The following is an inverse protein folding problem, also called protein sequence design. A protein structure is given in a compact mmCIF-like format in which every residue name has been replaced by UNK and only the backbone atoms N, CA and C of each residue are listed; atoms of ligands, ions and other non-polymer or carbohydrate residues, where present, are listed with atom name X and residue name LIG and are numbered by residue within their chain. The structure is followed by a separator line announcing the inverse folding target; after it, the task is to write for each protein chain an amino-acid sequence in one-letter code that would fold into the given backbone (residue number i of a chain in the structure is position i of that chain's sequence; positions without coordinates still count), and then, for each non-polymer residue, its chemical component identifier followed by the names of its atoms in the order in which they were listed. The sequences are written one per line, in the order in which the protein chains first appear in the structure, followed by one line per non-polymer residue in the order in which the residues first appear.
data_IF_443558256213
#
_entry.id   IF_443558256213
#
_cell.length_a   1.000
_cell.length_b   1.000
_cell.length_c   1.000
_cell.angle_alpha   90.00
_cell.angle_beta   90.00
_cell.angle_gamma   90.00
#
_symmetry.space_group_name_H-M   'P 1'
#
loop_
_entity.id
_entity.type
_entity.pdbx_description
1 polymer ?
#
# COMPACT_ATOMS: atom_id res chain seq x y z
N UNK A 1 44.24 52.11 -1.86
CA UNK A 1 43.85 51.07 -3.05
C UNK A 1 43.57 49.74 -1.97
N UNK A 2 42.26 49.47 -1.79
CA UNK A 2 41.07 48.21 -0.63
C UNK A 2 41.27 47.41 -1.42
N UNK A 3 41.96 45.88 -1.17
CA UNK A 3 41.16 44.72 -1.50
C UNK A 3 40.23 44.09 -1.07
N UNK A 4 39.29 44.25 -1.17
CA UNK A 4 37.90 43.20 0.13
C UNK A 4 38.56 41.69 -0.33
N UNK A 5 38.74 41.39 0.36
CA UNK A 5 38.88 39.65 0.41
C UNK A 5 37.37 39.18 0.99
N UNK A 6 36.80 38.00 -0.04
CA UNK A 6 35.54 37.64 -0.24
C UNK A 6 35.64 36.59 0.23
N UNK A 7 35.48 36.63 1.73
CA UNK A 7 35.22 35.10 2.38
C UNK A 7 33.80 34.00 2.02
N UNK A 8 33.89 33.29 1.43
CA UNK A 8 33.18 32.20 1.26
C UNK A 8 32.81 31.10 2.38
N UNK A 9 32.04 31.13 2.75
CA UNK A 9 31.65 30.62 4.27
C UNK A 9 31.55 28.84 4.06
N UNK A 10 32.50 28.01 4.24
CA UNK A 10 32.61 26.60 3.92
C UNK A 10 31.17 25.85 4.66
N UNK A 11 29.83 26.59 5.10
CA UNK A 11 28.51 26.22 5.24
C UNK A 11 28.08 26.39 3.73
N UNK A 12 28.17 27.36 2.83
CA UNK A 12 26.87 27.27 1.63
C UNK A 12 27.60 26.21 0.56
N UNK A 13 28.76 25.79 0.66
CA UNK A 13 29.45 25.09 -0.37
C UNK A 13 28.41 23.40 0.15
N UNK A 14 28.62 23.21 1.20
CA UNK A 14 27.94 21.89 1.87
C UNK A 14 26.21 21.77 1.45
N UNK A 15 25.63 23.18 1.42
CA UNK A 15 24.34 23.07 1.72
C UNK A 15 24.32 22.56 0.06
N UNK A 16 24.65 23.74 -0.73
CA UNK A 16 24.66 22.99 -2.98
C UNK A 16 25.04 21.85 -3.09
N UNK A 17 25.94 21.06 -2.40
CA UNK A 17 25.86 19.91 -2.93
C UNK A 17 25.16 18.37 -2.03
N UNK A 18 24.56 18.73 -1.14
CA UNK A 18 23.47 17.94 -0.56
C UNK A 18 22.35 18.24 -1.30
N UNK A 19 21.89 19.41 -1.85
CA UNK A 19 20.53 19.41 -2.77
C UNK A 19 20.85 19.01 -4.04
N UNK A 20 22.29 19.49 -4.73
CA UNK A 20 22.53 18.72 -6.24
C UNK A 20 22.38 17.22 -5.91
N UNK A 21 22.69 16.68 -4.91
CA UNK A 21 23.19 15.30 -4.47
C UNK A 21 21.80 14.74 -5.06
N UNK A 22 20.34 15.36 -3.88
CA UNK A 22 18.99 15.13 -3.88
C UNK A 22 18.33 15.28 -5.30
N UNK A 23 18.49 16.04 -6.31
CA UNK A 23 18.29 16.61 -7.12
C UNK A 23 18.75 15.17 -8.31
N UNK A 24 19.82 15.01 -8.03
CA UNK A 24 20.67 13.88 -8.81
C UNK A 24 19.84 12.69 -8.69
N UNK A 25 19.33 12.24 -7.45
CA UNK A 25 19.13 10.80 -7.07
C UNK A 25 17.54 11.06 -7.35
N UNK A 26 17.07 12.24 -7.37
CA UNK A 26 15.27 12.35 -7.76
C UNK A 26 15.60 12.18 -9.45
N UNK A 27 16.22 12.64 -10.31
CA UNK A 27 16.38 12.44 -12.04
C UNK A 27 16.97 10.93 -12.18
N UNK A 28 17.62 10.73 -11.52
CA UNK A 28 18.23 9.15 -11.74
C UNK A 28 17.26 8.49 -11.76
N UNK A 29 16.43 8.32 -10.30
CA UNK A 29 15.49 7.50 -10.05
C UNK A 29 14.09 7.43 -11.41
N UNK A 30 13.69 8.79 -11.57
CA UNK A 30 12.65 9.33 -12.36
C UNK A 30 13.32 8.69 -14.44
N UNK A 31 14.52 8.78 -14.62
CA UNK A 31 15.06 8.49 -15.30
C UNK A 31 15.42 6.41 -15.41
N UNK A 32 15.67 6.37 -14.66
CA UNK A 32 15.46 4.69 -14.11
C UNK A 32 13.82 4.06 -14.23
N UNK A 33 13.29 4.68 -13.58
CA UNK A 33 11.52 4.46 -13.78
C UNK A 33 11.03 4.74 -15.13
N UNK A 34 11.25 5.57 -15.90
CA UNK A 34 11.21 5.93 -17.32
C UNK A 34 11.42 4.94 -18.43
N UNK A 35 12.86 4.54 -18.35
CA UNK A 35 13.59 3.42 -19.14
C UNK A 35 12.69 2.11 -18.89
N UNK A 36 12.60 1.86 -17.70
CA UNK A 36 11.44 0.66 -17.29
C UNK A 36 10.23 0.65 -18.35
N UNK A 37 10.10 1.64 -18.23
CA UNK A 37 8.16 2.15 -18.65
C UNK A 37 7.82 1.66 -19.76
N UNK A 38 9.62 2.50 -20.37
CA UNK A 38 9.56 2.20 -21.82
C UNK A 38 9.40 1.32 -22.35
N UNK A 39 10.02 0.03 -22.26
CA UNK A 39 10.40 -1.23 -22.39
C UNK A 39 9.18 -2.28 -22.41
N UNK A 40 8.06 -1.99 -21.56
CA UNK A 40 6.70 -2.96 -21.65
C UNK A 40 5.62 -2.43 -22.18
N UNK A 41 5.23 -2.43 -23.13
CA UNK A 41 4.29 -1.98 -23.93
C UNK A 41 3.20 -2.12 -22.79
N UNK A 42 2.05 -0.82 -22.43
CA UNK A 42 1.26 -1.58 -21.08
C UNK A 42 0.32 -2.41 -21.98
N UNK A 43 0.17 -3.72 -21.43
CA UNK A 43 -1.16 -4.17 -21.87
C UNK A 43 -2.45 -3.45 -22.02
N UNK A 44 -2.82 -3.16 -23.20
CA UNK A 44 -3.76 -2.88 -23.78
C UNK A 44 -5.24 -3.01 -22.60
N UNK A 45 -5.83 -2.52 -22.23
CA UNK A 45 -6.69 -2.20 -20.79
C UNK A 45 -8.18 -3.22 -21.78
N UNK A 46 -7.87 -4.06 -22.55
CA UNK A 46 -9.25 -4.58 -22.93
C UNK A 46 -9.55 -5.80 -21.68
N UNK A 47 -10.43 -5.32 -20.95
CA UNK A 47 -11.31 -5.89 -19.61
C UNK A 47 -11.12 -7.08 -19.57
N UNK A 48 -10.27 -8.36 -19.39
CA UNK A 48 -10.07 -9.36 -19.26
C UNK A 48 -8.60 -10.00 -18.55
N UNK A 49 -8.84 -9.34 -17.44
CA UNK A 49 -7.67 -9.66 -16.41
C UNK A 49 -8.55 -10.78 -15.80
N UNK A 50 -8.16 -11.99 -16.59
CA UNK A 50 -8.30 -13.77 -15.95
C UNK A 50 -7.64 -13.09 -14.63
N UNK A 51 -8.78 -12.80 -13.31
CA UNK A 51 -8.25 -13.40 -11.70
C UNK A 51 -8.65 -14.51 -11.84
N UNK A 52 -7.35 -15.24 -11.58
CA UNK A 52 -7.13 -16.01 -11.36
C UNK A 52 -8.18 -16.59 -10.28
N UNK A 53 -9.11 -17.57 -10.90
CA UNK A 53 -10.18 -18.28 -10.01
C UNK A 53 -9.24 -19.19 -8.86
N UNK A 54 -9.06 -18.23 -7.74
CA UNK A 54 -8.73 -18.90 -6.52
C UNK A 54 -10.31 -19.73 -6.25
N UNK A 55 -10.30 -21.02 -6.36
CA UNK A 55 -10.99 -21.68 -5.58
C UNK A 55 -10.82 -21.70 -3.87
N UNK A 56 -11.70 -20.44 -3.92
CA UNK A 56 -11.73 -20.03 -2.15
C UNK A 56 -12.92 -21.22 -1.61
N UNK A 57 -12.34 -22.37 -1.24
CA UNK A 57 -13.00 -23.08 -0.50
C UNK A 57 -13.49 -22.43 0.81
N UNK A 58 -14.21 -22.66 1.18
CA UNK A 58 -15.43 -21.95 2.60
C UNK A 58 -14.32 -21.43 3.62
N UNK A 59 -13.36 -21.06 3.65
CA UNK A 59 -12.35 -20.70 4.70
C UNK A 59 -11.50 -19.13 4.37
N UNK A 60 -11.12 -18.70 3.10
CA UNK A 60 -10.82 -17.51 2.61
C UNK A 60 -10.89 -16.53 3.59
N UNK A 61 -10.21 -15.42 4.02
CA UNK A 61 -10.41 -14.00 4.45
C UNK A 61 -9.77 -13.06 3.94
N UNK A 62 -10.52 -12.15 3.41
CA UNK A 62 -9.38 -11.06 2.63
C UNK A 62 -9.02 -10.37 3.65
N UNK A 63 -7.87 -9.58 3.39
CA UNK A 63 -7.32 -8.35 3.85
C UNK A 63 -6.74 -7.01 2.63
N UNK A 64 -7.87 -6.51 3.23
CA UNK A 64 -7.45 -5.24 2.26
C UNK A 64 -6.75 -4.23 3.26
N UNK A 65 -5.06 -3.86 2.23
CA UNK A 65 -4.32 -3.35 3.11
C UNK A 65 -3.94 -1.91 2.43
N UNK A 66 -4.22 -0.84 3.05
CA UNK A 66 -2.88 0.16 2.43
C UNK A 66 -1.87 -0.24 3.49
N UNK A 67 -0.89 1.15 2.80
CA UNK A 67 0.75 1.61 2.87
C UNK A 67 0.88 2.13 3.41
N UNK A 68 0.43 3.90 3.21
CA UNK A 68 0.93 5.21 3.88
C UNK A 68 0.15 5.32 5.11
N UNK A 69 0.73 5.75 6.33
CA UNK A 69 -0.01 5.10 7.60
C UNK A 69 -0.48 4.49 8.07
N UNK A 70 0.38 3.13 7.79
CA UNK A 70 -0.51 1.99 7.70
C UNK A 70 1.02 0.85 8.20
N UNK A 71 1.88 0.55 6.77
CA UNK A 71 3.05 -0.54 6.95
C UNK A 71 3.73 0.83 7.46
N UNK A 72 3.81 1.76 7.41
CA UNK A 72 4.83 2.78 7.85
C UNK A 72 4.20 4.16 7.93
N UNK A 73 4.90 5.22 8.98
CA UNK A 73 3.92 6.20 9.39
C UNK A 73 4.04 7.34 8.30
N UNK A 74 2.91 7.93 8.14
CA UNK A 74 2.79 8.85 7.15
C UNK A 74 3.34 8.73 5.86
N UNK A 75 4.11 9.08 4.93
CA UNK A 75 4.99 8.86 3.43
C UNK A 75 6.23 8.91 3.51
N UNK A 76 7.26 8.19 4.53
CA UNK A 76 8.59 7.64 4.58
C UNK A 76 9.04 6.63 3.97
N UNK A 77 8.09 5.68 3.54
CA UNK A 77 8.47 4.40 2.43
C UNK A 77 9.54 3.81 3.34
N UNK A 78 9.26 3.56 4.29
CA UNK A 78 10.60 2.58 5.43
C UNK A 78 9.63 1.18 5.49
N UNK A 79 8.23 0.65 5.31
CA UNK A 79 7.66 -0.26 6.03
C UNK A 79 7.98 -0.55 7.06
N UNK A 80 8.55 0.18 8.07
CA UNK A 80 8.75 0.01 9.48
C UNK A 80 8.12 -0.76 9.84
N UNK A 81 6.56 -0.54 9.59
CA UNK A 81 5.60 -1.71 10.20
C UNK A 81 5.37 -2.85 9.63
N UNK A 82 6.37 -3.72 8.62
CA UNK A 82 6.06 -5.24 7.82
C UNK A 82 5.75 -5.96 8.81
N UNK A 83 7.04 -5.74 10.59
CA UNK A 83 7.09 -6.92 11.48
C UNK A 83 5.74 -6.98 11.95
N UNK A 84 4.51 -6.00 11.94
CA UNK A 84 3.68 -6.13 12.74
C UNK A 84 2.48 -6.71 11.57
N UNK A 85 2.68 -6.26 10.43
CA UNK A 85 2.06 -7.24 9.39
C UNK A 85 2.37 -8.87 9.60
N UNK A 86 3.67 -9.17 9.69
CA UNK A 86 3.98 -10.34 9.96
C UNK A 86 3.45 -11.28 11.32
N UNK A 87 3.48 -10.55 12.19
CA UNK A 87 2.77 -11.03 12.95
C UNK A 87 1.37 -11.78 12.89
N UNK A 88 0.28 -10.92 12.27
CA UNK A 88 -0.75 -11.29 11.73
C UNK A 88 -0.98 -12.39 10.45
N UNK A 89 0.10 -12.69 9.78
CA UNK A 89 -0.29 -13.42 8.47
C UNK A 89 0.42 -14.94 9.19
N UNK A 90 1.56 -14.53 10.06
CA UNK A 90 1.58 -16.23 11.11
C UNK A 90 0.79 -16.86 12.09
N UNK A 91 -0.30 -15.85 12.19
CA UNK A 91 -1.42 -15.74 13.18
C UNK A 91 -2.79 -16.20 12.46
N UNK A 92 -2.65 -15.85 11.54
CA UNK A 92 -4.04 -15.56 10.39
C UNK A 92 -3.82 -16.80 9.22
N UNK A 93 -3.60 -17.72 8.94
CA UNK A 93 -2.80 -19.04 7.76
C UNK A 93 -3.68 -18.66 6.52
N UNK A 94 -4.91 -18.63 6.75
CA UNK A 94 -6.02 -18.12 5.58
C UNK A 94 -6.70 -16.82 5.07
N UNK A 95 -5.75 -15.84 5.54
CA UNK A 95 -5.47 -14.54 5.48
C UNK A 95 -4.74 -14.18 4.23
N UNK A 96 -5.48 -13.53 3.05
CA UNK A 96 -5.05 -13.39 1.90
C UNK A 96 -4.78 -12.08 1.66
N UNK A 97 -4.06 -11.17 0.97
CA UNK A 97 -3.70 -9.85 0.95
C UNK A 97 -4.10 -9.33 -0.38
N UNK A 98 -4.78 -8.39 -0.59
CA UNK A 98 -5.31 -7.37 -1.06
C UNK A 98 -4.96 -6.29 -1.09
N UNK A 99 -3.93 -5.64 -1.92
CA UNK A 99 -3.22 -4.22 -1.73
C UNK A 99 -4.35 -3.37 -2.10
N UNK A 100 -5.06 -2.45 -1.20
CA UNK A 100 -6.00 -1.21 -1.57
C UNK A 100 -5.16 0.21 -1.61
N UNK A 101 -4.04 0.53 -1.17
CA UNK A 101 -3.26 1.50 -1.44
C UNK A 101 -2.89 2.08 -2.72
N UNK A 102 -3.06 3.42 -2.68
CA UNK A 102 -3.45 4.24 -3.95
C UNK A 102 -1.81 3.74 -5.12
N UNK A 103 -0.84 2.84 -4.65
CA UNK A 103 0.49 2.54 -4.84
C UNK A 103 0.92 1.58 -5.87
N UNK A 104 -0.81 1.19 -5.76
CA UNK A 104 -1.46 -0.31 -7.11
C UNK A 104 -1.80 0.53 -8.56
N UNK A 105 -1.67 2.18 -8.59
CA UNK A 105 -2.02 2.57 -9.68
C UNK A 105 -0.66 2.85 -10.64
N UNK A 106 0.44 2.92 -9.46
CA UNK A 106 1.41 2.96 -10.05
C UNK A 106 2.35 1.87 -10.80
N UNK A 107 2.25 1.29 -9.63
CA UNK A 107 3.19 -0.13 -9.74
C UNK A 107 2.26 -1.78 -9.95
N UNK A 108 3.08 -2.46 -10.93
CA UNK A 108 2.64 -3.79 -11.14
C UNK A 108 1.92 -4.57 -9.70
N UNK A 109 1.31 -5.67 -9.85
CA UNK A 109 0.87 -6.67 -8.58
C UNK A 109 2.47 -7.25 -8.17
N UNK A 110 3.09 -7.67 -9.14
CA UNK A 110 4.41 -8.23 -9.11
C UNK A 110 5.32 -7.17 -7.90
N UNK A 111 5.44 -5.92 -9.07
CA UNK A 111 6.19 -4.79 -8.18
C UNK A 111 6.08 -4.80 -6.65
N UNK A 112 4.55 -4.91 -6.60
CA UNK A 112 3.75 -4.87 -5.26
C UNK A 112 4.69 -5.93 -3.96
N UNK A 113 4.31 -7.22 -4.44
CA UNK A 113 5.09 -8.16 -3.77
C UNK A 113 6.55 -7.95 -3.41
N UNK A 114 6.89 -7.33 -4.22
CA UNK A 114 8.32 -7.13 -4.22
C UNK A 114 8.63 -6.30 -2.84
N UNK A 115 7.96 -5.77 -2.21
CA UNK A 115 7.83 -4.97 -1.28
C UNK A 115 7.92 -5.75 -0.07
N UNK A 116 7.21 -7.11 -0.18
CA UNK A 116 7.12 -8.03 0.90
C UNK A 116 8.32 -9.19 1.06
N UNK A 117 8.73 -9.43 2.34
CA UNK A 117 9.33 -10.52 2.92
C UNK A 117 8.70 -11.83 1.93
N UNK A 118 10.18 -12.52 1.25
CA UNK A 118 9.67 -13.61 0.48
C UNK A 118 8.42 -14.80 0.75
N UNK A 119 8.56 -15.03 2.43
CA UNK A 119 7.90 -16.22 2.83
C UNK A 119 6.55 -15.81 2.58
N UNK A 120 5.90 -14.03 2.24
CA UNK A 120 4.58 -14.14 2.73
C UNK A 120 4.00 -13.60 0.93
N UNK A 121 4.97 -13.47 0.13
CA UNK A 121 3.96 -12.75 -1.20
C UNK A 121 3.54 -13.87 -1.96
N UNK A 122 3.53 -15.06 -1.52
CA UNK A 122 2.32 -15.99 -2.36
C UNK A 122 0.27 -15.28 -1.78
N UNK A 123 1.04 -14.84 -0.15
CA UNK A 123 -0.08 -14.32 0.27
C UNK A 123 -0.79 -13.05 -0.58
N UNK A 124 -0.27 -12.24 -1.31
CA UNK A 124 -0.59 -11.09 -1.97
C UNK A 124 -1.07 -11.33 -3.31
N UNK A 125 -2.44 -12.00 -3.18
CA UNK A 125 -3.49 -12.38 -4.48
C UNK A 125 -3.69 -11.37 -4.99
N UNK A 126 -3.62 -9.85 -4.97
CA UNK A 126 -4.53 -9.40 -5.93
C UNK A 126 -4.76 -7.61 -5.32
N UNK A 127 -4.73 -6.61 -6.40
CA UNK A 127 -4.83 -5.42 -5.39
C UNK A 127 -6.81 -4.86 -5.84
N UNK A 128 -7.18 -3.75 -5.41
CA UNK A 128 -8.43 -3.20 -5.41
C UNK A 128 -8.93 -2.77 -6.57
N UNK A 129 -9.73 -2.74 -7.52
CA UNK A 129 -10.02 -1.92 -8.91
C UNK A 129 -9.64 -0.37 -9.03
N UNK A 130 -9.34 0.62 -9.51
CA UNK A 130 -9.64 1.94 -9.26
C UNK A 130 -10.69 2.17 -9.75
N UNK A 131 -11.48 2.80 -9.33
CA UNK A 131 -13.15 3.14 -9.39
C UNK A 131 -12.27 4.63 -9.50
N UNK A 132 -12.29 5.61 -10.73
CA UNK A 132 -12.62 6.79 -11.34
C UNK A 132 -13.54 7.73 -9.96
N UNK A 133 -13.01 8.33 -10.08
CA UNK A 133 -14.06 9.71 -8.65
C UNK A 133 -14.88 10.22 -9.53
N UNK A 134 -16.27 9.23 -9.54
CA UNK A 134 -17.48 10.09 -9.74
C UNK A 134 -18.03 11.14 -8.86
N UNK A 135 -18.53 12.14 -9.34
CA UNK A 135 -18.93 13.62 -8.70
C UNK A 135 -19.63 13.17 -8.19
N UNK A 136 -19.90 13.17 -6.10
CA UNK A 136 -21.04 12.39 -5.48
C UNK A 136 -20.96 11.11 -5.03
N UNK A 137 -19.40 10.40 -5.37
CA UNK A 137 -19.32 8.84 -5.16
C UNK A 137 -18.56 9.00 -3.56
N UNK A 138 -19.56 8.40 -2.81
CA UNK A 138 -19.17 8.53 -1.22
C UNK A 138 -18.32 6.71 -0.89
N UNK A 139 -17.31 7.02 -0.48
CA UNK A 139 -16.31 6.22 0.48
C UNK A 139 -16.10 5.37 -0.91
N UNK A 140 -15.32 5.48 -1.84
CA UNK A 140 -14.77 5.18 -2.93
C UNK A 140 -13.98 3.91 -2.50
N UNK A 141 -12.89 4.22 -1.35
CA UNK A 141 -11.99 3.19 -1.26
C UNK A 141 -12.93 1.78 -0.53
N UNK A 142 -13.94 2.11 -0.12
CA UNK A 142 -15.27 1.02 0.52
C UNK A 142 -15.51 0.26 -0.59
N UNK A 143 -15.95 1.25 -1.24
CA UNK A 143 -17.06 0.44 -2.46
C UNK A 143 -15.85 -0.45 -3.57
N UNK A 144 -14.77 0.30 -3.66
CA UNK A 144 -13.65 -1.11 -4.36
C UNK A 144 -13.47 -2.14 -3.54
N UNK A 145 -13.46 -2.34 -2.67
CA UNK A 145 -12.70 -3.18 -1.66
C UNK A 145 -14.26 -4.31 -1.54
N UNK A 146 -15.40 -3.85 -1.45
CA UNK A 146 -16.61 -4.25 -1.60
C UNK A 146 -16.83 -4.83 -3.09
N UNK A 147 -16.73 -4.32 -4.16
CA UNK A 147 -16.79 -4.89 -5.29
C UNK A 147 -15.57 -5.72 -6.06
N UNK A 148 -14.36 -5.82 -5.58
CA UNK A 148 -13.62 -6.97 -5.16
C UNK A 148 -13.87 -8.17 -4.97
N UNK A 149 -14.35 -7.98 -3.11
CA UNK A 149 -14.93 -9.37 -2.68
C UNK A 149 -16.24 -9.75 -3.33
N UNK A 150 -17.13 -9.12 -3.96
CA UNK A 150 -17.93 -9.57 -4.42
C UNK A 150 -17.77 -10.35 -5.77
N UNK A 151 -16.36 -9.64 -6.29
CA UNK A 151 -16.01 -10.70 -7.65
C UNK A 151 -15.28 -11.50 -7.22
N UNK A 152 -14.54 -12.08 -6.22
CA UNK A 152 -13.75 -12.95 -5.34
C UNK A 152 -14.65 -14.04 -4.80
N UNK A 153 -16.13 -13.86 -4.87
CA UNK A 153 -17.50 -14.33 -4.41
C UNK A 153 -16.74 -14.72 -2.58
N UNK A 154 -16.24 -13.53 -1.69
CA UNK A 154 -15.97 -13.52 -0.63
C UNK A 154 -16.58 -12.75 0.16
N UNK A 155 -17.24 -13.31 1.20
CA UNK A 155 -18.35 -12.06 2.03
C UNK A 155 -17.28 -11.87 3.90
N UNK A 156 -15.91 -12.57 3.90
CA UNK A 156 -15.34 -12.39 5.07
C UNK A 156 -14.08 -11.37 4.70
N UNK A 157 -14.47 -10.38 4.57
CA UNK A 157 -12.63 -9.29 4.58
C UNK A 157 -12.49 -8.49 5.59
N UNK A 158 -11.65 -7.67 6.26
CA UNK A 158 -10.83 -7.24 6.74
C UNK A 158 -10.20 -6.23 5.88
N UNK A 159 -10.18 -4.57 6.94
CA UNK A 159 -9.55 -3.43 5.85
C UNK A 159 -8.53 -2.79 7.13
N UNK A 160 -7.40 -2.91 6.58
CA UNK A 160 -6.66 -1.76 7.19
C UNK A 160 -6.02 -0.43 6.71
N UNK A 161 -6.83 0.96 7.00
CA UNK A 161 -6.37 1.65 6.42
C UNK A 161 -6.23 2.81 7.53
N UNK A 162 -6.07 4.16 7.25
CA UNK A 162 -5.48 5.19 7.84
C UNK A 162 -7.01 6.30 7.35
N UNK A 163 -7.01 6.47 6.28
CA UNK A 163 -8.04 7.18 6.48
C UNK A 163 -9.63 7.15 6.51
N UNK A 164 -9.96 6.77 8.02
CA UNK A 164 -11.12 6.81 8.08
C UNK A 164 -12.44 7.13 7.40
N UNK A 165 -12.42 8.59 6.70
CA UNK A 165 -13.61 9.21 6.35
C UNK A 165 -13.59 8.61 4.83
N UNK A 166 -12.96 7.78 4.58
CA UNK A 166 -13.05 6.91 3.29
C UNK A 166 -13.82 5.80 3.69
N UNK A 167 -14.38 5.37 4.53
CA UNK A 167 -15.39 4.00 4.68
C UNK A 167 -16.56 4.78 5.37
N UNK A 168 -17.99 4.20 5.63
CA UNK A 168 -18.80 4.03 5.96
C UNK A 168 -18.89 4.30 7.80
N UNK A 169 -19.43 5.28 8.26
CA UNK A 169 -19.37 5.42 9.79
C UNK A 169 -19.63 4.39 10.40
N UNK A 170 -18.64 3.65 11.68
CA UNK A 170 -19.21 2.42 12.09
C UNK A 170 -18.79 1.36 11.24
N UNK A 171 -18.43 1.21 10.40
CA UNK A 171 -17.91 0.28 9.24
C UNK A 171 -17.12 -1.10 10.01
N UNK A 172 -17.53 -1.78 10.33
CA UNK A 172 -17.20 -3.02 10.96
C UNK A 172 -15.95 -4.12 10.54
N UNK A 173 -15.97 -3.48 9.31
CA UNK A 173 -14.34 -4.27 8.57
C UNK A 173 -13.22 -3.25 8.36
N UNK A 174 -13.27 -2.28 9.05
CA UNK A 174 -12.48 -1.55 9.59
C UNK A 174 -11.56 -1.77 10.66
N UNK A 175 -10.25 -1.94 10.57
CA UNK A 175 -9.52 -1.60 11.41
C UNK A 175 -8.70 -0.09 10.81
N UNK A 176 -9.13 0.92 11.77
CA UNK A 176 -8.61 2.31 11.71
C UNK A 176 -6.98 2.47 12.18
N UNK A 177 -5.99 2.90 11.53
CA UNK A 177 -4.72 3.54 11.98
C UNK A 177 -4.21 4.70 11.95
N UNK A 178 -3.15 5.27 12.67
CA UNK A 178 -3.24 6.59 12.53
C UNK A 178 -2.09 6.81 11.46
N UNK A 179 -2.52 8.03 11.03
CA UNK A 179 -1.11 8.34 9.75
C UNK A 179 -0.18 8.86 10.56
N UNK A 180 0.25 9.19 11.42
CA UNK A 180 1.89 9.47 11.86
C UNK A 180 2.19 8.36 12.89
N UNK A 181 1.34 7.13 13.32
CA UNK A 181 2.22 6.12 14.15
C UNK A 181 1.99 4.83 13.24
N UNK A 182 1.09 4.60 11.86
CA UNK A 182 0.99 3.49 11.17
C UNK A 182 0.66 2.45 12.04
N UNK A 183 0.46 1.28 11.72
CA UNK A 183 0.12 -0.36 12.57
C UNK A 183 0.49 -0.30 13.96
N UNK A 184 -0.09 -0.93 14.90
CA UNK A 184 0.57 -0.90 16.11
C UNK A 184 0.10 -2.70 17.05
N UNK A 185 0.82 -2.83 17.99
CA UNK A 185 0.45 -4.03 18.63
C UNK A 185 -1.60 -4.35 18.47
N UNK A 186 -1.78 -3.09 19.38
CA UNK A 186 -3.30 -3.13 19.12
C UNK A 186 -4.28 -3.19 17.64
N UNK A 187 -3.96 -2.86 16.87
CA UNK A 187 -3.99 -3.34 15.41
C UNK A 187 -3.80 -4.62 14.91
N UNK A 188 -2.48 -5.05 15.07
CA UNK A 188 -2.57 -6.61 14.93
C UNK A 188 -3.72 -7.24 15.90
N UNK A 189 -3.96 -6.84 17.00
CA UNK A 189 -4.87 -7.42 18.12
C UNK A 189 -6.24 -7.51 17.49
N UNK A 190 -6.62 -6.33 16.98
CA UNK A 190 -7.93 -6.31 16.35
C UNK A 190 -8.08 -7.01 15.45
N UNK A 191 -7.22 -7.03 13.87
CA UNK A 191 -6.77 -7.90 13.28
C UNK A 191 -7.15 -9.29 13.50
N UNK A 192 -6.49 -10.04 14.20
CA UNK A 192 -6.31 -11.51 14.67
C UNK A 192 -8.04 -11.53 15.26
N UNK A 193 -8.61 -10.54 16.18
CA UNK A 193 -9.74 -11.13 16.54
C UNK A 193 -10.88 -10.77 15.88
N UNK A 194 -11.31 -10.17 14.88
CA UNK A 194 -11.92 -10.31 13.23
C UNK A 194 -12.12 -11.36 12.89
N UNK A 195 -10.48 -11.83 12.73
CA UNK A 195 -9.99 -13.44 12.01
C UNK A 195 -10.89 -14.16 12.45
N UNK A 196 -10.52 -14.48 13.74
CA UNK A 196 -11.25 -15.63 14.32
C UNK A 196 -12.91 -15.64 14.32
N UNK A 197 -13.31 -14.05 14.57
CA UNK A 197 -15.13 -14.35 14.42
C UNK A 197 -15.12 -14.68 13.30
N UNK A 198 -14.23 -14.62 12.14
CA UNK A 198 -14.58 -15.15 10.94
C UNK A 198 -14.73 -16.65 10.65
N UNK A 199 -14.10 -17.46 11.99
CA UNK A 199 -14.07 -18.91 11.44
C UNK A 199 -14.71 -19.40 12.51
N UNK A 200 -15.31 -19.20 13.27
CA UNK A 200 -16.65 -20.04 14.04
C UNK A 200 -17.74 -19.29 13.26
#
# INVERSE_FOLDING_TARGET
MAGALFSLSVGGVMFATAVVIIIFSAMLYDSIVKRRSKNINPPEFTGSHQLASCNCSGGTVLLYLDFDGVLHRRMNETFERMPLLEKILKQCPELHIVVSSSWRETMTLEGLKYLFPVAFRHRIIGVTPSLQEVKDTEYVRYRECLLHARHMGVNKFIIIDDESHRFPPGCENLVSTNYSEGMTDQTVASVIMKYCQYLT
#
